data_IF_580592176876
#
_entry.id   IF_580592176876
#
_cell.length_a   1.000
_cell.length_b   1.000
_cell.length_c   1.000
_cell.angle_alpha   90.00
_cell.angle_beta   90.00
_cell.angle_gamma   90.00
#
_symmetry.space_group_name_H-M   'P 1'
#
loop_
_entity.id
_entity.type
_entity.pdbx_description
1 polymer ?
#
# COMPACT_ATOMS: atom_id res chain seq x y z
N UNK A 1 21.20 -26.78 6.39
CA UNK A 1 20.49 -25.66 5.53
C UNK A 1 21.55 -25.65 4.26
N UNK A 2 22.61 -25.07 4.56
CA UNK A 2 23.77 -24.78 3.30
C UNK A 2 24.00 -25.70 2.77
N UNK A 3 23.89 -26.82 2.87
CA UNK A 3 23.74 -28.34 1.86
C UNK A 3 22.81 -28.54 0.94
N UNK A 4 22.02 -27.95 1.33
CA UNK A 4 20.46 -28.10 0.55
C UNK A 4 20.52 -27.02 -0.29
N UNK A 5 21.20 -25.63 -0.37
CA UNK A 5 21.12 -24.86 -0.69
C UNK A 5 22.12 -24.66 -2.02
N UNK A 6 23.01 -25.09 -2.03
CA UNK A 6 24.37 -25.98 -2.72
C UNK A 6 23.79 -26.65 -3.35
N UNK A 7 23.03 -28.02 -3.26
CA UNK A 7 22.54 -28.79 -4.18
C UNK A 7 21.41 -27.98 -4.97
N UNK A 8 20.56 -27.61 -4.67
CA UNK A 8 19.58 -26.87 -5.43
C UNK A 8 20.26 -25.61 -6.07
N UNK A 9 21.41 -25.03 -5.98
CA UNK A 9 21.41 -24.36 -6.83
C UNK A 9 22.24 -25.09 -7.98
N UNK A 10 23.03 -26.13 -7.72
CA UNK A 10 23.68 -27.12 -9.06
C UNK A 10 22.68 -27.91 -9.91
N UNK A 11 21.46 -28.22 -9.57
CA UNK A 11 20.48 -29.06 -9.88
C UNK A 11 19.82 -28.07 -10.72
N UNK A 12 19.69 -26.66 -10.78
CA UNK A 12 19.13 -25.10 -11.44
C UNK A 12 20.53 -25.07 -12.59
N UNK A 13 21.59 -24.84 -12.25
CA UNK A 13 22.34 -24.94 -12.71
C UNK A 13 22.25 -25.95 -13.56
N UNK A 14 22.26 -26.90 -13.76
CA UNK A 14 22.45 -27.90 -14.50
C UNK A 14 21.33 -27.89 -15.25
N UNK A 15 19.63 -28.04 -14.84
CA UNK A 15 18.76 -27.69 -15.61
C UNK A 15 18.92 -26.69 -16.73
N UNK A 16 19.56 -24.93 -16.58
CA UNK A 16 19.29 -24.18 -16.88
C UNK A 16 20.55 -24.44 -18.36
N UNK A 17 21.53 -25.47 -17.78
CA UNK A 17 22.78 -25.68 -18.61
C UNK A 17 22.59 -26.45 -20.16
N UNK A 18 21.47 -27.52 -19.45
CA UNK A 18 20.83 -28.55 -20.71
C UNK A 18 19.54 -28.01 -21.14
N UNK A 19 19.13 -27.05 -20.76
CA UNK A 19 17.91 -26.09 -21.77
C UNK A 19 18.78 -25.11 -22.73
N UNK A 20 20.12 -24.80 -22.42
CA UNK A 20 20.64 -24.18 -23.29
C UNK A 20 21.25 -24.63 -24.63
N UNK A 21 21.25 -26.08 -24.26
CA UNK A 21 21.61 -26.98 -25.33
C UNK A 21 20.69 -27.48 -26.47
N UNK A 22 19.57 -27.23 -25.69
CA UNK A 22 17.96 -27.74 -26.40
C UNK A 22 17.59 -26.32 -26.82
N UNK A 23 17.89 -25.35 -27.94
CA UNK A 23 17.16 -23.64 -28.11
C UNK A 23 15.76 -24.08 -28.07
N UNK A 24 14.54 -25.04 -28.79
CA UNK A 24 13.17 -25.47 -28.64
C UNK A 24 12.92 -25.62 -27.47
N UNK A 25 13.33 -26.39 -26.58
CA UNK A 25 12.93 -26.51 -25.43
C UNK A 25 13.13 -25.55 -24.03
N UNK A 26 14.13 -24.39 -24.45
CA UNK A 26 14.35 -23.23 -23.49
C UNK A 26 13.20 -22.43 -24.55
N UNK A 27 12.98 -22.68 -25.30
CA UNK A 27 11.84 -21.39 -26.28
C UNK A 27 10.41 -21.78 -25.73
N UNK A 28 10.14 -23.23 -25.94
CA UNK A 28 8.97 -23.90 -25.47
C UNK A 28 8.37 -23.56 -23.76
N UNK A 29 10.00 -23.47 -23.04
CA UNK A 29 9.63 -23.40 -21.45
C UNK A 29 9.36 -21.87 -21.36
N UNK A 30 10.35 -20.99 -22.28
CA UNK A 30 9.94 -19.60 -21.91
C UNK A 30 8.32 -19.09 -22.43
N UNK A 31 7.73 -19.39 -23.48
CA UNK A 31 6.52 -19.00 -24.11
C UNK A 31 5.33 -20.02 -22.91
N UNK A 32 5.79 -21.18 -22.54
CA UNK A 32 4.22 -21.22 -21.27
C UNK A 32 4.70 -20.49 -20.16
N UNK A 33 6.00 -20.34 -19.80
CA UNK A 33 5.50 -18.84 -18.45
C UNK A 33 5.20 -17.88 -19.07
N UNK A 34 5.45 -17.15 -20.05
CA UNK A 34 4.75 -16.03 -20.95
C UNK A 34 3.53 -16.55 -21.08
N UNK A 35 3.12 -17.57 -21.61
CA UNK A 35 1.08 -17.76 -21.56
C UNK A 35 0.89 -18.10 -20.10
N UNK A 36 1.37 -18.83 -19.25
CA UNK A 36 1.34 -19.04 -17.79
C UNK A 36 0.50 -17.54 -17.19
N UNK A 37 1.86 -16.28 -16.92
CA UNK A 37 1.32 -15.17 -16.63
C UNK A 37 0.26 -14.33 -17.32
N UNK A 38 -0.10 -14.90 -18.61
CA UNK A 38 -1.08 -13.85 -19.05
C UNK A 38 -2.66 -14.93 -18.68
N UNK A 39 -2.82 -16.09 -18.57
CA UNK A 39 -3.34 -16.48 -18.31
C UNK A 39 -3.70 -16.42 -16.97
N UNK A 40 -2.64 -16.28 -16.35
CA UNK A 40 -2.83 -15.73 -14.41
C UNK A 40 -3.46 -14.43 -14.61
N UNK A 41 -3.10 -13.38 -15.20
CA UNK A 41 -3.41 -11.92 -14.90
C UNK A 41 -5.04 -11.92 -15.78
N UNK A 42 -5.27 -12.66 -16.60
CA UNK A 42 -6.48 -12.71 -17.14
C UNK A 42 -7.86 -13.49 -16.38
N UNK A 43 -7.19 -13.95 -15.52
CA UNK A 43 -8.25 -14.95 -14.50
C UNK A 43 -8.39 -14.05 -13.10
N UNK A 44 -6.74 -14.05 -12.53
CA UNK A 44 -6.91 -13.02 -11.15
C UNK A 44 -7.00 -11.62 -10.99
N UNK A 45 -6.87 -11.15 -12.59
CA UNK A 45 -6.77 -9.72 -13.00
C UNK A 45 -5.36 -8.69 -12.22
N UNK A 46 -4.67 -9.54 -11.22
CA UNK A 46 -2.99 -9.10 -10.19
C UNK A 46 -2.53 -10.37 -10.86
N UNK A 47 -1.09 -9.65 -10.60
CA UNK A 47 0.43 -10.59 -10.46
C UNK A 47 1.04 -9.89 -9.56
N UNK A 48 1.05 -10.11 -8.26
CA UNK A 48 1.73 -9.67 -7.25
C UNK A 48 3.39 -9.66 -7.73
N UNK A 49 3.76 -8.72 -7.98
CA UNK A 49 5.05 -7.96 -8.68
C UNK A 49 6.23 -8.93 -6.84
N UNK A 50 7.01 -9.64 -7.33
CA UNK A 50 7.91 -10.28 -6.09
C UNK A 50 8.29 -8.89 -5.61
N UNK A 51 8.69 -8.75 -4.52
CA UNK A 51 9.17 -7.62 -3.64
C UNK A 51 11.35 -7.28 -4.15
N UNK A 52 11.21 -8.39 -4.34
CA UNK A 52 12.71 -8.09 -5.30
C UNK A 52 12.88 -7.07 -6.25
N UNK A 53 12.20 -7.58 -7.46
CA UNK A 53 11.39 -6.75 -8.60
C UNK A 53 11.47 -5.80 -8.49
N UNK A 54 10.64 -5.42 -7.35
CA UNK A 54 9.87 -4.10 -6.87
C UNK A 54 10.96 -3.00 -6.12
N UNK A 55 12.14 -3.98 -5.39
CA UNK A 55 13.67 -2.94 -4.64
C UNK A 55 14.48 -2.72 -6.21
N UNK A 56 14.31 -3.61 -7.09
CA UNK A 56 15.23 -3.29 -8.53
C UNK A 56 14.55 -1.80 -9.17
N UNK A 57 13.58 -1.77 -9.02
CA UNK A 57 12.77 -1.15 -10.11
C UNK A 57 12.93 0.29 -9.15
N UNK A 58 13.07 0.26 -7.88
CA UNK A 58 13.34 1.92 -6.92
C UNK A 58 14.71 1.85 -6.70
N UNK A 59 15.92 0.77 -6.66
CA UNK A 59 17.45 1.22 -6.80
C UNK A 59 17.44 1.76 -8.19
N UNK A 60 17.34 1.62 -9.57
CA UNK A 60 17.19 2.32 -10.71
C UNK A 60 16.87 3.90 -10.71
N UNK A 61 15.29 3.99 -9.73
CA UNK A 61 14.20 5.25 -10.00
C UNK A 61 14.27 5.41 -8.56
N UNK A 62 15.01 5.72 -7.51
CA UNK A 62 14.77 6.14 -6.02
C UNK A 62 13.99 7.16 -6.16
N UNK A 63 12.86 6.90 -4.93
CA UNK A 63 11.61 8.08 -4.78
C UNK A 63 12.62 9.23 -4.31
N UNK A 64 11.87 10.76 -4.68
CA UNK A 64 12.16 11.50 -4.28
C UNK A 64 11.61 12.20 -3.39
N UNK A 65 10.32 11.64 -3.07
CA UNK A 65 9.24 12.23 -2.28
C UNK A 65 8.35 11.72 -1.08
N UNK A 66 9.18 10.16 -1.08
CA UNK A 66 8.47 9.18 -0.28
C UNK A 66 7.93 9.60 0.73
N UNK A 67 8.48 10.59 1.40
CA UNK A 67 7.51 10.53 2.91
C UNK A 67 6.52 11.93 2.60
N UNK A 68 6.16 12.60 1.44
CA UNK A 68 5.00 12.97 0.82
C UNK A 68 4.11 12.87 0.64
N UNK A 69 2.61 12.36 1.29
CA UNK A 69 1.55 12.35 0.90
C UNK A 69 1.14 12.50 -0.20
N UNK A 70 0.06 11.82 -0.93
CA UNK A 70 -0.24 12.12 -2.25
C UNK A 70 -1.53 12.48 -2.09
N UNK A 71 -2.31 12.84 -0.74
CA UNK A 71 -3.19 12.92 -0.38
C UNK A 71 -3.18 13.62 1.06
N UNK A 72 -3.73 15.14 0.98
CA UNK A 72 -3.86 15.73 2.70
C UNK A 72 -5.62 16.71 2.28
N UNK A 73 -6.37 16.51 3.32
CA UNK A 73 -7.56 17.24 3.57
C UNK A 73 -8.18 17.23 4.62
N UNK A 74 -8.75 18.18 4.98
CA UNK A 74 -9.91 18.13 6.32
C UNK A 74 -10.73 16.78 5.90
N UNK A 75 -11.07 16.43 7.72
CA UNK A 75 -11.78 15.12 7.50
C UNK A 75 -12.56 14.83 8.58
N UNK A 76 -13.94 14.75 8.94
CA UNK A 76 -14.54 14.81 10.39
C UNK A 76 -14.49 13.49 10.79
N UNK A 77 -13.16 12.72 11.41
CA UNK A 77 -13.12 11.60 11.98
C UNK A 77 -14.30 11.16 13.64
N UNK A 78 -14.93 12.16 13.92
CA UNK A 78 -15.68 12.32 14.85
C UNK A 78 -17.56 12.50 14.30
N UNK A 79 -17.51 12.96 13.17
CA UNK A 79 -18.63 12.58 13.18
C UNK A 79 -19.38 11.42 12.09
N UNK A 80 -20.30 11.31 12.73
CA UNK A 80 -21.22 9.42 12.27
C UNK A 80 -21.79 9.89 10.84
N UNK A 81 -20.95 9.27 10.01
CA UNK A 81 -21.95 8.53 8.50
C UNK A 81 -21.01 9.89 7.65
N UNK A 82 -20.13 10.97 7.96
CA UNK A 82 -19.38 11.51 7.73
C UNK A 82 -17.99 10.84 6.00
N UNK A 83 -18.43 11.34 4.98
CA UNK A 83 -18.19 10.65 3.80
C UNK A 83 -17.05 11.43 2.44
N UNK A 84 -16.48 11.17 2.47
CA UNK A 84 -15.57 11.71 1.41
C UNK A 84 -14.80 10.66 0.22
N UNK A 85 -14.72 11.13 -1.24
CA UNK A 85 -14.45 10.33 -2.14
C UNK A 85 -13.12 11.20 -2.49
N UNK A 86 -12.16 10.31 -2.91
CA UNK A 86 -10.50 11.04 -3.08
C UNK A 86 -10.47 10.48 -4.43
N UNK A 87 -9.76 11.46 -5.34
CA UNK A 87 -8.95 10.63 -6.65
C UNK A 87 -7.38 10.74 -6.28
N UNK A 88 -7.26 8.88 -6.41
CA UNK A 88 -5.64 8.90 -6.20
C UNK A 88 -4.87 8.94 -7.04
N UNK A 89 -3.66 9.70 -6.91
CA UNK A 89 -2.79 9.65 -8.01
C UNK A 89 -1.37 9.08 -7.54
N UNK A 90 -1.22 7.85 -7.18
CA UNK A 90 -0.28 6.84 -7.08
C UNK A 90 1.00 7.74 -7.54
N UNK A 91 2.38 7.58 -6.77
CA UNK A 91 3.18 8.37 -7.60
C UNK A 91 4.38 7.04 -7.57
N UNK A 92 4.52 5.52 -6.60
CA UNK A 92 5.27 4.52 -6.18
C UNK A 92 4.65 2.86 -6.41
N UNK A 93 5.10 2.11 -6.93
CA UNK A 93 4.47 1.01 -6.41
C UNK A 93 4.77 0.61 -5.16
N UNK A 94 3.70 0.17 -4.36
CA UNK A 94 4.37 -0.33 -3.07
C UNK A 94 2.69 0.37 -2.07
N UNK A 95 2.50 -0.32 -1.40
CA UNK A 95 1.46 -0.25 0.15
C UNK A 95 1.30 1.49 0.57
N UNK A 96 0.30 1.90 0.80
CA UNK A 96 -0.17 3.32 1.23
C UNK A 96 -0.84 2.94 2.65
N UNK A 97 -0.71 4.13 3.14
CA UNK A 97 -1.44 4.35 4.53
C UNK A 97 -2.50 5.31 4.58
N UNK A 98 -3.80 5.47 5.01
CA UNK A 98 -4.46 6.05 4.99
C UNK A 98 -4.54 6.34 6.91
N UNK A 99 -4.31 7.81 7.19
CA UNK A 99 -3.94 7.85 8.52
C UNK A 99 -4.51 9.50 8.82
N UNK A 100 -3.68 10.69 9.78
CA UNK A 100 -3.90 11.52 9.82
C UNK A 100 -2.74 12.40 10.56
N UNK A 101 -2.94 13.31 10.33
CA UNK A 101 -1.50 14.34 10.78
C UNK A 101 -2.53 15.13 12.05
N UNK A 102 -1.84 15.92 13.01
CA UNK A 102 -2.14 16.53 14.16
C UNK A 102 -1.57 17.34 13.89
N UNK A 103 -2.09 18.73 14.12
CA UNK A 103 -1.32 20.34 14.05
C UNK A 103 -1.16 20.42 15.54
N UNK A 104 -0.37 21.83 16.08
CA UNK A 104 0.12 21.75 17.08
C UNK A 104 0.83 21.11 17.93
N UNK A 105 0.75 20.81 18.97
CA UNK A 105 1.24 19.87 20.08
C UNK A 105 1.65 18.07 19.50
N UNK A 106 0.60 18.01 18.49
CA UNK A 106 -0.14 16.42 18.62
C UNK A 106 -0.93 16.03 20.01
N UNK A 107 -0.98 14.49 19.54
CA UNK A 107 -1.75 13.79 20.38
C UNK A 107 -1.32 13.04 21.48
N UNK A 108 -1.42 13.00 22.45
CA UNK A 108 -0.98 12.24 23.80
C UNK A 108 -0.05 10.79 22.83
N UNK A 109 0.66 10.40 23.37
CA UNK A 109 1.41 9.04 22.92
C UNK A 109 0.86 7.74 23.39
N UNK A 110 -0.57 7.91 24.27
CA UNK A 110 -1.12 6.76 24.83
C UNK A 110 -2.03 6.91 24.47
N UNK A 111 -2.67 8.02 23.24
CA UNK A 111 -3.67 7.85 22.22
C UNK A 111 -4.15 6.30 21.99
N UNK A 112 -5.55 6.31 21.85
CA UNK A 112 -5.36 5.08 20.28
C UNK A 112 -6.93 5.16 19.93
N UNK A 113 -6.68 5.00 18.11
CA UNK A 113 -7.86 5.23 17.78
C UNK A 113 -9.30 4.10 18.22
N UNK A 114 -10.33 4.82 18.52
CA UNK A 114 -11.51 3.97 18.83
C UNK A 114 -12.44 3.96 17.75
N UNK A 115 -12.44 4.74 16.67
CA UNK A 115 -13.40 4.37 15.46
C UNK A 115 -13.14 3.74 14.46
N UNK A 116 -14.07 3.78 13.65
CA UNK A 116 -14.00 2.95 12.61
C UNK A 116 -14.62 3.08 11.16
N UNK A 117 -13.32 3.17 10.31
CA UNK A 117 -13.48 3.29 9.11
C UNK A 117 -14.21 2.65 7.87
N UNK A 118 -14.70 3.00 7.25
CA UNK A 118 -15.33 2.42 6.07
C UNK A 118 -14.27 2.50 4.56
N UNK A 119 -13.36 1.29 4.22
CA UNK A 119 -12.90 2.25 3.02
C UNK A 119 -12.78 1.26 2.09
N UNK A 120 -13.68 2.45 0.58
CA UNK A 120 -13.85 1.61 -0.52
C UNK A 120 -13.12 2.12 -1.56
N UNK A 121 -12.95 0.79 -2.41
CA UNK A 121 -11.77 1.21 -3.88
C UNK A 121 -12.34 1.00 -4.74
N UNK A 122 -12.42 2.14 -5.58
CA UNK A 122 -12.99 2.10 -7.08
C UNK A 122 -11.83 2.54 -8.09
N UNK A 123 -12.10 1.77 -9.04
CA UNK A 123 -11.39 1.83 -10.61
C UNK A 123 -12.76 2.42 -11.72
N UNK A 124 -12.37 4.29 -12.04
CA UNK A 124 -13.83 4.65 -12.61
C UNK A 124 -14.61 4.29 -11.49
N UNK A 125 -15.76 4.38 -12.36
CA UNK A 125 -17.16 3.76 -11.63
C UNK A 125 -17.22 2.18 -11.01
N UNK A 126 -16.02 1.47 -11.55
CA UNK A 126 -16.04 -0.24 -11.41
C UNK A 126 -15.62 -0.15 -9.57
N UNK A 127 -16.35 -0.60 -8.77
CA UNK A 127 -16.18 -1.36 -6.98
C UNK A 127 -14.66 -2.65 -7.31
N UNK A 128 -13.76 -1.93 -6.67
CA UNK A 128 -12.74 -2.75 -6.51
C UNK A 128 -13.00 -3.79 -5.10
N UNK A 129 -12.88 -3.51 -4.32
CA UNK A 129 -12.65 -3.84 -2.82
C UNK A 129 -12.97 -2.73 -1.63
N UNK A 130 -13.29 -3.68 -0.66
CA UNK A 130 -13.84 -2.64 0.22
C UNK A 130 -13.15 -3.67 1.82
N UNK A 131 -12.80 -2.92 2.49
CA UNK A 131 -11.82 -3.23 3.94
C UNK A 131 -12.08 -1.46 5.08
N UNK A 132 -11.86 -2.14 6.28
CA UNK A 132 -12.77 -1.49 7.45
C UNK A 132 -11.19 -1.38 8.46
N UNK A 133 -11.16 -0.28 8.92
CA UNK A 133 -9.90 0.59 9.49
C UNK A 133 -10.37 0.76 11.31
N UNK A 134 -10.10 -0.37 12.07
CA UNK A 134 -10.74 -0.13 13.48
C UNK A 134 -10.30 -0.10 14.20
N UNK A 135 -8.77 0.24 13.72
CA UNK A 135 -7.39 0.77 14.93
C UNK A 135 -5.85 1.72 13.83
N UNK A 136 -5.57 1.61 14.76
CA UNK A 136 -4.13 2.45 14.23
C UNK A 136 -3.17 0.87 13.75
N UNK A 137 -1.96 1.27 12.54
CA UNK A 137 -1.10 0.51 12.40
C UNK A 137 0.52 1.15 12.56
N UNK A 138 0.45 2.62 13.04
CA UNK A 138 1.55 3.06 13.29
C UNK A 138 1.18 4.36 13.44
N UNK A 139 2.55 4.95 14.35
CA UNK A 139 2.41 6.31 14.95
C UNK A 139 3.50 7.20 14.90
N UNK A 140 3.70 8.64 14.44
CA UNK A 140 4.80 9.55 14.26
C UNK A 140 5.15 9.91 15.29
N UNK A 141 5.57 10.07 16.44
CA UNK A 141 6.02 11.47 17.21
C UNK A 141 6.39 12.87 16.71
N UNK A 142 5.92 13.79 17.69
CA UNK A 142 6.33 15.19 17.83
C UNK A 142 7.78 15.57 18.13
N UNK A 143 8.75 16.18 17.47
CA UNK A 143 9.36 16.22 18.09
C UNK A 143 10.18 14.95 19.18
N UNK A 144 11.43 15.66 19.63
CA UNK A 144 12.16 15.07 20.58
C UNK A 144 11.72 14.35 22.02
N UNK A 145 10.45 14.87 22.42
CA UNK A 145 9.74 13.94 23.37
C UNK A 145 8.87 13.25 22.81
N UNK A 146 9.43 12.02 22.96
CA UNK A 146 8.07 10.81 22.51
C UNK A 146 6.49 11.03 23.87
N UNK A 147 6.04 11.83 23.63
CA UNK A 147 4.79 12.55 24.45
C UNK A 147 3.89 12.35 23.72
N UNK A 148 4.00 12.91 22.72
CA UNK A 148 2.57 13.23 21.50
C UNK A 148 3.26 12.95 20.30
N UNK A 149 1.87 12.11 19.40
CA UNK A 149 2.39 12.11 17.89
C UNK A 149 2.35 13.26 17.71
N UNK A 150 2.61 13.21 16.09
CA UNK A 150 2.44 13.97 15.12
C UNK A 150 1.52 13.49 13.94
N UNK A 151 1.27 12.11 13.90
CA UNK A 151 0.96 11.01 12.68
C UNK A 151 0.22 10.24 13.47
N UNK A 152 -0.36 9.66 12.81
CA UNK A 152 -1.29 8.28 13.44
C UNK A 152 -1.53 7.66 12.09
N UNK A 153 -1.15 6.68 11.60
CA UNK A 153 -1.50 5.51 10.57
C UNK A 153 -2.60 4.45 11.09
N UNK A 154 -3.49 4.70 10.02
CA UNK A 154 -5.08 3.89 10.94
C UNK A 154 -5.09 2.66 9.75
N UNK A 155 -5.07 2.81 8.50
CA UNK A 155 -4.97 1.86 7.49
C UNK A 155 -3.74 1.37 6.29
N UNK A 156 -3.45 0.53 5.50
CA UNK A 156 -2.83 0.01 5.07
C UNK A 156 -3.47 -0.94 3.92
N UNK A 157 -2.93 -0.90 2.74
CA UNK A 157 -3.56 -0.82 1.61
C UNK A 157 -2.82 -0.35 0.34
N UNK A 158 -2.98 -1.88 -0.69
CA UNK A 158 -1.71 -1.60 -1.86
C UNK A 158 -3.05 -1.36 -2.36
N UNK A 159 -2.24 -0.67 -3.36
CA UNK A 159 -3.41 -0.15 -4.40
C UNK A 159 -2.36 -0.82 -5.65
N UNK A 160 -3.38 -1.89 -6.69
CA UNK A 160 -3.40 -2.71 -7.81
C UNK A 160 -2.78 -1.91 -8.14
N UNK A 161 -1.67 -1.31 -8.50
CA UNK A 161 -0.78 -0.66 -10.05
C UNK A 161 -0.74 -1.66 -11.01
N UNK A 162 -1.75 -2.44 -11.71
CA UNK A 162 -1.12 -3.11 -12.58
C UNK A 162 -1.91 -2.10 -14.27
N UNK A 163 -0.96 -1.07 -14.61
CA UNK A 163 -1.70 -0.51 -15.79
C UNK A 163 -2.33 0.72 -16.02
N UNK A 164 -3.54 0.39 -16.69
CA UNK A 164 -4.95 0.98 -17.27
C UNK A 164 -5.49 1.51 -15.36
N UNK A 165 -5.20 0.80 -14.42
CA UNK A 165 -6.10 1.44 -13.30
C UNK A 165 -5.04 2.53 -12.27
N UNK A 166 -3.87 2.83 -12.54
CA UNK A 166 -2.70 4.10 -12.46
C UNK A 166 -3.40 5.33 -12.62
N UNK A 167 -4.61 5.36 -13.29
CA UNK A 167 -5.58 6.60 -13.54
C UNK A 167 -6.85 6.35 -13.32
N UNK A 168 -7.20 7.13 -12.13
CA UNK A 168 -8.57 7.12 -12.26
C UNK A 168 -9.10 6.21 -10.96
N UNK A 169 -7.94 5.93 -10.29
CA UNK A 169 -8.26 5.07 -8.68
C UNK A 169 -9.22 5.92 -7.84
N UNK A 170 -10.60 5.92 -7.38
CA UNK A 170 -11.30 6.16 -6.18
C UNK A 170 -11.05 5.81 -4.95
N UNK A 171 -10.81 6.63 -3.78
CA UNK A 171 -11.09 5.71 -2.52
C UNK A 171 -12.42 6.37 -2.03
N UNK A 172 -13.26 5.67 -1.23
CA UNK A 172 -14.25 6.63 -0.62
C UNK A 172 -14.39 6.09 1.03
N UNK A 173 -13.95 7.11 1.83
CA UNK A 173 -13.66 7.12 3.05
C UNK A 173 -14.77 7.23 3.41
N UNK A 174 -15.51 6.45 4.46
CA UNK A 174 -16.64 6.43 5.42
C UNK A 174 -16.67 6.21 6.94
N UNK A 175 -17.44 7.04 7.97
CA UNK A 175 -17.10 7.11 9.38
C UNK A 175 -18.17 5.79 9.58
N UNK A 176 -17.98 5.07 9.83
CA UNK A 176 -18.83 3.92 10.46
C UNK A 176 -19.25 4.47 12.62
N UNK A 177 -18.39 3.91 12.81
CA UNK A 177 -18.48 4.35 13.86
C UNK A 177 -17.25 5.89 14.65
N UNK A 178 -17.88 7.07 15.01
CA UNK A 178 -16.97 7.96 15.23
C UNK A 178 -15.40 7.87 16.30
N UNK A 179 -14.45 8.75 16.51
CA UNK A 179 -13.68 8.81 17.61
C UNK A 179 -13.74 10.08 17.96
N UNK A 180 -14.78 10.57 19.19
CA UNK A 180 -15.05 11.71 19.91
C UNK A 180 -13.98 12.09 20.56
N UNK A 181 -13.40 11.50 20.70
CA UNK A 181 -11.62 11.76 21.60
C UNK A 181 -11.15 13.31 19.90
N UNK A 182 -11.51 13.07 19.06
CA UNK A 182 -10.65 13.95 18.40
C UNK A 182 -11.27 15.15 17.55
N UNK A 183 -12.59 15.40 18.24
CA UNK A 183 -13.83 16.38 17.62
C UNK A 183 -13.24 18.09 18.83
N UNK A 184 -12.10 17.56 19.81
CA UNK A 184 -11.18 18.60 20.32
C UNK A 184 -9.99 19.23 19.68
N UNK A 185 -9.83 18.66 18.45
CA UNK A 185 -9.09 18.85 17.88
C UNK A 185 -9.20 19.36 16.45
N UNK A 186 -10.66 19.31 16.20
CA UNK A 186 -11.01 19.87 14.94
C UNK A 186 -10.68 20.19 13.63
N UNK A 187 -10.14 21.32 13.27
CA UNK A 187 -9.67 21.47 12.11
C UNK A 187 -7.85 21.34 12.20
N UNK A 188 -7.22 21.21 13.23
CA UNK A 188 -6.13 21.00 13.33
C UNK A 188 -5.73 19.18 12.89
N UNK A 189 -6.70 18.28 12.68
CA UNK A 189 -7.06 17.14 12.20
C UNK A 189 -6.82 17.22 10.30
N UNK A 190 -5.60 16.37 10.14
CA UNK A 190 -5.71 16.63 8.70
C UNK A 190 -5.41 15.03 8.35
N UNK A 191 -6.41 14.58 7.42
CA UNK A 191 -6.27 13.09 6.87
C UNK A 191 -5.42 13.12 5.58
N UNK A 192 -4.28 12.12 5.60
CA UNK A 192 -3.40 11.91 4.89
C UNK A 192 -3.63 10.61 4.56
N UNK A 193 -2.82 10.38 2.45
CA UNK A 193 -2.65 9.23 1.84
C UNK A 193 -1.27 9.41 1.72
N UNK A 194 -0.19 8.53 1.93
CA UNK A 194 1.27 8.52 1.83
C UNK A 194 1.40 7.11 1.54
N UNK A 195 2.69 6.58 0.67
CA UNK A 195 2.87 5.11 0.45
C UNK A 195 3.93 4.91 2.05
N UNK A 196 3.47 3.66 2.64
CA UNK A 196 4.18 2.66 3.36
C UNK A 196 5.71 2.76 3.28
N UNK A 197 6.71 2.88 3.99
CA UNK A 197 7.68 2.50 3.96
C UNK A 197 7.74 0.93 4.09
N UNK A 198 8.73 0.35 2.87
CA UNK A 198 9.34 -1.12 3.05
C UNK A 198 9.35 -1.66 4.51
N UNK A 199 9.12 -2.48 5.22
CA UNK A 199 9.39 -3.26 6.53
C UNK A 199 10.02 -4.50 5.79
#
# INVERSE_FOLDING_TARGET
MIIIIIGSLIILGFLIFSLIKKPMITISVLVLIVIGVFVYRFIFGFFPIPIGIRHLAHWIAPPKDLFQPILEDKFLFYEKGFTKTYHLKPKYFGGYYIGFFVGGEGITSKYKFKGKLDVEFFWKDKFLFKDGATGWVSAAYSKNAMTYFSEVDLYRFDIPLEGKYVKEVRVKITVLEPDEELEQFGDLITLFIKIAPSK
#
